data_IF_599090875353
#
_entry.id   IF_599090875353
#
_cell.length_a   1.000
_cell.length_b   1.000
_cell.length_c   1.000
_cell.angle_alpha   90.00
_cell.angle_beta   90.00
_cell.angle_gamma   90.00
#
_symmetry.space_group_name_H-M   'P 1'
#
loop_
_entity.id
_entity.type
_entity.pdbx_description
1 polymer ?
#
# COMPACT_ATOMS: atom_id res chain seq x y z
N UNK A 1 4.56 -0.83 -17.62
CA UNK A 1 4.26 0.44 -18.65
C UNK A 1 3.32 0.02 -19.51
N UNK A 2 3.54 -1.45 -19.79
CA UNK A 2 2.55 -1.96 -21.26
C UNK A 2 1.09 -1.97 -20.81
N UNK A 3 0.82 -1.92 -19.39
CA UNK A 3 -0.85 -1.70 -18.84
C UNK A 3 -1.03 -0.49 -18.67
N UNK A 4 -0.12 0.70 -18.57
CA UNK A 4 -0.71 2.23 -18.33
C UNK A 4 -1.66 2.54 -19.08
N UNK A 5 -1.78 2.47 -20.47
CA UNK A 5 -2.82 3.27 -20.76
C UNK A 5 -4.34 2.21 -21.25
N UNK A 6 -4.77 1.02 -20.73
CA UNK A 6 -5.75 0.21 -20.50
C UNK A 6 -6.71 1.13 -19.87
N UNK A 7 -8.30 0.74 -19.85
CA UNK A 7 -9.24 1.32 -20.00
C UNK A 7 -9.55 1.36 -17.95
N UNK A 8 -9.71 2.43 -17.88
CA UNK A 8 -10.01 2.70 -16.25
C UNK A 8 -11.26 1.63 -15.27
N UNK A 9 -10.45 1.17 -14.54
CA UNK A 9 -11.61 0.00 -13.47
C UNK A 9 -11.60 0.48 -12.47
N UNK A 10 -12.65 0.45 -11.49
CA UNK A 10 -12.55 0.22 -10.11
C UNK A 10 -13.47 -0.85 -9.71
N UNK A 11 -13.26 -1.14 -8.23
CA UNK A 11 -13.98 -1.80 -7.40
C UNK A 11 -13.91 -1.49 -6.21
N UNK A 12 -15.12 -1.57 -5.14
CA UNK A 12 -15.19 -1.50 -3.87
C UNK A 12 -14.71 -2.65 -2.78
N UNK A 13 -13.92 -1.98 -2.17
CA UNK A 13 -13.81 -2.96 -0.89
C UNK A 13 -14.64 -2.69 0.25
N UNK A 14 -15.50 -3.89 0.28
CA UNK A 14 -16.29 -3.44 1.23
C UNK A 14 -15.96 -4.47 2.56
N UNK A 15 -16.79 -4.60 3.53
CA UNK A 15 -16.12 -5.04 4.91
C UNK A 15 -16.48 -6.27 4.89
N UNK A 16 -17.34 -6.74 4.07
CA UNK A 16 -18.02 -8.53 3.73
C UNK A 16 -16.57 -8.70 2.87
N UNK A 17 -15.83 -8.29 2.43
CA UNK A 17 -14.56 -8.94 1.65
C UNK A 17 -13.45 -8.74 2.34
N UNK A 18 -13.57 -7.76 3.51
CA UNK A 18 -12.19 -8.01 4.38
C UNK A 18 -11.76 -9.12 5.39
N UNK A 19 -11.16 -9.68 4.88
CA UNK A 19 -10.73 -10.94 6.00
C UNK A 19 -10.15 -10.33 7.41
N UNK A 20 -9.96 -10.88 8.06
CA UNK A 20 -9.23 -10.45 9.66
C UNK A 20 -8.62 -11.44 10.25
N UNK A 21 -7.37 -11.50 10.62
CA UNK A 21 -6.39 -11.95 11.85
C UNK A 21 -6.52 -11.32 13.22
N UNK A 22 -7.22 -12.03 14.16
CA UNK A 22 -6.57 -11.57 15.71
C UNK A 22 -5.68 -12.55 15.99
N UNK A 23 -4.83 -11.84 16.83
CA UNK A 23 -3.50 -12.64 18.01
C UNK A 23 -4.47 -12.11 18.97
N UNK A 24 -2.61 -12.27 20.14
CA UNK A 24 -3.04 -11.52 21.24
C UNK A 24 -2.58 -10.61 21.36
N UNK A 25 -1.68 -9.83 20.32
CA UNK A 25 -1.20 -8.68 20.08
C UNK A 25 -1.70 -7.64 18.93
N UNK A 26 -2.45 -8.28 18.16
CA UNK A 26 -3.01 -7.45 17.13
C UNK A 26 -3.75 -7.81 15.99
N UNK A 27 -4.98 -7.18 15.34
CA UNK A 27 -5.73 -7.50 14.50
C UNK A 27 -5.18 -7.37 13.22
N UNK A 28 -5.24 -7.55 11.99
CA UNK A 28 -4.59 -7.84 10.84
C UNK A 28 -5.90 -7.67 10.05
N UNK A 29 -6.39 -6.93 9.29
CA UNK A 29 -7.37 -6.64 8.06
C UNK A 29 -6.39 -6.94 6.86
N UNK A 30 -6.97 -7.81 6.08
CA UNK A 30 -6.59 -8.27 4.97
C UNK A 30 -6.85 -7.56 3.82
N UNK A 31 -6.77 -6.25 2.86
CA UNK A 31 -7.55 -5.76 2.15
C UNK A 31 -6.94 -6.14 0.95
N UNK A 32 -5.68 -6.57 0.90
CA UNK A 32 -5.08 -7.28 -0.74
C UNK A 32 -3.79 -8.32 0.19
N UNK A 33 -3.95 -9.46 -0.92
CA UNK A 33 -2.74 -10.43 -0.33
C UNK A 33 -3.00 -11.18 0.12
N UNK A 34 -2.30 -11.80 1.03
CA UNK A 34 -2.85 -12.73 1.86
C UNK A 34 -1.88 -12.64 3.29
N UNK A 35 -2.36 -13.30 4.53
CA UNK A 35 -2.04 -13.31 5.46
C UNK A 35 -2.14 -14.67 6.33
N UNK A 36 -1.55 -15.40 6.49
CA UNK A 36 -1.95 -16.45 7.74
C UNK A 36 -3.07 -17.13 6.85
N UNK A 37 -2.98 -17.75 5.73
CA UNK A 37 -4.49 -18.04 5.19
C UNK A 37 -6.03 -17.51 5.08
N UNK A 38 -5.88 -15.85 5.38
CA UNK A 38 -6.62 -14.96 5.07
C UNK A 38 -6.74 -14.27 3.70
N UNK A 39 -7.17 -14.49 2.97
CA UNK A 39 -6.96 -13.69 1.35
C UNK A 39 -7.93 -12.44 1.72
N UNK A 40 -7.27 -11.06 1.03
CA UNK A 40 -8.04 -9.71 0.74
C UNK A 40 -7.98 -9.75 -0.84
N UNK A 41 -8.32 -8.88 -1.57
CA UNK A 41 -8.71 -8.53 -3.03
C UNK A 41 -7.12 -9.02 -4.11
N UNK A 42 -7.21 -9.50 -4.65
CA UNK A 42 -6.34 -9.38 -5.61
C UNK A 42 -6.14 -8.31 -6.96
N UNK A 43 -5.34 -7.39 -6.80
CA UNK A 43 -4.91 -6.67 -7.56
C UNK A 43 -5.08 -6.88 -8.97
N UNK A 44 -5.81 -6.53 -10.16
CA UNK A 44 -5.72 -7.25 -11.43
C UNK A 44 -4.17 -6.94 -11.78
N UNK A 45 -3.49 -5.89 -12.05
CA UNK A 45 -2.22 -5.48 -12.69
C UNK A 45 -1.13 -5.80 -11.39
N UNK A 46 -0.69 -5.15 -10.32
CA UNK A 46 0.04 -5.58 -9.60
C UNK A 46 -0.24 -6.17 -8.09
N UNK A 47 0.27 -7.52 -8.34
CA UNK A 47 0.12 -8.63 -6.81
C UNK A 47 0.35 -7.70 -5.76
N UNK A 48 0.00 -6.21 -4.97
CA UNK A 48 0.18 -5.99 -3.96
C UNK A 48 -0.41 -6.61 -2.85
N UNK A 49 0.50 -6.95 -1.55
CA UNK A 49 -0.33 -6.81 -0.27
C UNK A 49 -0.49 -5.87 0.19
N UNK A 50 -1.76 -5.53 1.01
CA UNK A 50 -1.81 -4.23 1.55
C UNK A 50 -2.94 -5.29 2.75
N UNK A 51 -2.23 -4.69 4.42
CA UNK A 51 -2.91 -4.70 5.96
C UNK A 51 -3.01 -3.21 6.29
N UNK A 52 -4.21 -3.32 6.96
CA UNK A 52 -4.93 -2.33 7.97
C UNK A 52 -4.40 -3.15 9.63
N UNK A 53 -3.23 -2.62 10.15
CA UNK A 53 -2.88 -3.70 11.69
C UNK A 53 -3.36 -2.45 12.52
N UNK A 54 -3.92 -3.04 13.22
CA UNK A 54 -4.41 -2.38 15.15
C UNK A 54 -3.39 -3.56 15.96
N UNK A 55 -2.29 -2.76 15.97
CA UNK A 55 -1.33 -3.25 17.20
C UNK A 55 -1.71 -2.85 18.78
N UNK A 56 -1.75 -3.41 19.72
CA UNK A 56 -1.91 -3.35 21.03
C UNK A 56 -0.73 -2.19 21.59
N UNK A 57 -1.26 -1.28 22.43
CA UNK A 57 -0.35 -0.66 23.69
C UNK A 57 1.31 -1.97 23.76
N UNK A 58 2.40 -1.30 23.67
CA UNK A 58 3.39 -2.23 24.31
C UNK A 58 3.35 -3.49 23.75
N UNK A 59 2.77 -3.97 22.65
CA UNK A 59 3.09 -4.90 22.10
C UNK A 59 3.97 -4.51 20.46
N UNK A 60 4.47 -5.74 20.24
CA UNK A 60 5.35 -5.99 18.93
C UNK A 60 4.33 -7.10 18.24
N UNK A 61 4.73 -6.86 16.79
CA UNK A 61 4.59 -7.86 15.61
C UNK A 61 5.77 -8.06 14.70
N UNK A 62 5.89 -9.10 13.97
CA UNK A 62 6.81 -9.44 12.97
C UNK A 62 5.80 -9.68 11.68
N UNK A 63 6.30 -9.48 10.97
CA UNK A 63 5.18 -9.21 9.42
C UNK A 63 6.24 -10.10 8.42
N UNK A 64 5.93 -11.08 7.55
CA UNK A 64 6.78 -11.36 6.29
C UNK A 64 6.77 -10.93 5.68
N UNK A 65 7.97 -10.69 4.52
CA UNK A 65 8.01 -9.60 3.86
C UNK A 65 8.71 -10.96 2.77
N UNK A 66 8.95 -10.11 1.61
CA UNK A 66 9.82 -10.87 0.31
C UNK A 66 11.01 -10.00 0.11
N UNK A 67 11.80 -10.47 -0.02
CA UNK A 67 13.46 -9.86 0.03
C UNK A 67 13.29 -8.96 -1.44
N UNK A 68 12.82 -9.62 -2.49
CA UNK A 68 12.89 -8.58 -3.75
C UNK A 68 11.87 -7.52 -3.67
N UNK A 69 10.69 -7.40 -2.67
CA UNK A 69 9.50 -6.23 -2.22
C UNK A 69 9.92 -4.74 -2.17
N UNK A 70 9.12 -3.98 -2.33
CA UNK A 70 9.58 -2.95 -1.66
C UNK A 70 8.37 -2.85 -0.72
N UNK A 71 8.99 -2.47 0.58
CA UNK A 71 7.82 -2.49 1.58
C UNK A 71 7.96 -1.05 2.64
N UNK A 72 6.72 -0.94 2.69
CA UNK A 72 6.93 0.45 3.53
C UNK A 72 5.16 0.02 4.85
N UNK A 73 5.39 0.96 5.53
CA UNK A 73 4.39 1.44 6.28
C UNK A 73 3.96 2.69 6.56
N UNK A 74 2.74 2.91 7.09
CA UNK A 74 2.29 4.65 7.18
C UNK A 74 1.73 4.61 8.31
N UNK A 75 2.31 5.27 9.19
CA UNK A 75 1.34 5.35 10.84
C UNK A 75 0.56 6.12 10.74
N UNK A 76 -0.72 5.73 11.00
CA UNK A 76 -2.18 6.33 10.63
C UNK A 76 -2.22 6.84 12.80
N UNK A 77 -2.18 6.07 13.53
CA UNK A 77 -2.62 6.26 15.03
C UNK A 77 -1.35 5.59 15.93
N UNK A 78 -0.83 6.67 16.67
CA UNK A 78 0.21 6.04 17.40
C UNK A 78 1.36 6.16 17.13
N UNK A 79 2.46 5.90 17.77
CA UNK A 79 4.35 6.09 17.32
C UNK A 79 4.42 4.87 17.27
N UNK A 80 5.33 4.53 16.16
CA UNK A 80 5.98 3.02 16.77
C UNK A 80 7.50 3.43 16.75
N UNK A 81 7.81 2.15 17.76
CA UNK A 81 9.32 1.72 17.67
C UNK A 81 9.57 0.39 16.59
N UNK A 82 10.55 1.03 15.99
CA UNK A 82 11.24 0.35 14.86
C UNK A 82 12.74 0.42 14.73
N UNK A 83 13.71 -0.89 15.04
CA UNK A 83 14.79 -0.63 15.76
C UNK A 83 15.53 0.09 16.43
N UNK A 84 14.49 0.10 17.45
CA UNK A 84 14.88 1.39 18.88
C UNK A 84 14.79 2.80 18.57
N UNK A 85 14.21 3.03 17.43
CA UNK A 85 14.18 4.22 16.94
C UNK A 85 12.25 4.72 17.05
N UNK A 86 12.00 5.45 17.95
CA UNK A 86 10.56 6.18 18.00
C UNK A 86 10.01 7.45 16.52
N UNK A 87 9.21 6.55 16.29
CA UNK A 87 8.56 7.23 14.73
C UNK A 87 7.56 7.73 14.87
N UNK A 88 7.03 9.24 14.74
CA UNK A 88 5.91 9.54 15.21
C UNK A 88 4.94 9.27 14.38
N UNK A 89 3.59 9.49 14.58
CA UNK A 89 2.28 9.22 13.53
C UNK A 89 2.26 9.92 12.33
N UNK A 90 1.77 9.58 11.39
CA UNK A 90 1.81 10.60 10.10
C UNK A 90 2.78 10.32 9.38
N UNK A 91 3.91 9.65 9.50
CA UNK A 91 5.16 9.03 9.00
C UNK A 91 4.72 8.17 7.81
N UNK A 92 5.54 7.93 7.24
CA UNK A 92 5.58 6.78 5.80
C UNK A 92 6.90 6.42 6.20
N UNK A 93 7.32 4.63 6.42
CA UNK A 93 8.58 4.31 6.68
C UNK A 93 9.28 3.52 5.81
N UNK A 94 10.22 3.74 4.73
CA UNK A 94 10.47 2.68 3.60
C UNK A 94 11.26 1.42 4.40
N UNK A 95 11.24 0.64 3.91
CA UNK A 95 12.25 -0.79 4.49
C UNK A 95 12.94 -0.75 3.38
N UNK A 96 14.38 -1.72 3.67
CA UNK A 96 15.25 -1.56 3.00
C UNK A 96 14.64 -3.24 3.03
N UNK A 97 15.58 -4.10 1.95
CA UNK A 97 15.57 -5.04 1.83
C UNK A 97 15.78 -6.32 2.77
N UNK A 98 14.36 -7.21 3.05
CA UNK A 98 14.52 -7.81 4.40
C UNK A 98 13.09 -9.25 3.68
N UNK A 99 13.46 -9.74 4.98
CA UNK A 99 12.18 -11.21 4.73
C UNK A 99 11.03 -11.38 5.56
N UNK A 100 11.27 -9.79 6.73
CA UNK A 100 10.35 -9.69 7.48
C UNK A 100 10.23 -8.24 7.78
N UNK A 101 9.69 -7.63 8.32
CA UNK A 101 9.80 -5.89 9.37
C UNK A 101 8.99 -6.24 10.88
N UNK A 102 9.60 -5.79 11.70
CA UNK A 102 9.56 -5.84 13.06
C UNK A 102 8.28 -4.71 13.63
N UNK A 103 7.65 -4.13 14.30
CA UNK A 103 7.20 -3.07 14.42
C UNK A 103 6.41 -3.25 15.76
N UNK A 104 7.13 -2.23 16.89
CA UNK A 104 6.58 -1.95 18.01
C UNK A 104 5.48 -1.12 18.42
N UNK A 105 4.58 -0.98 19.25
CA UNK A 105 3.76 0.00 19.37
C UNK A 105 4.17 0.82 20.92
N UNK A 106 4.13 1.53 21.44
CA UNK A 106 4.44 2.70 22.77
C UNK A 106 3.92 1.79 23.52
N UNK A 107 3.90 1.84 24.91
CA UNK A 107 3.66 1.36 26.25
C UNK A 107 2.37 1.81 26.77
N UNK A 108 2.07 2.82 26.59
CA UNK A 108 0.82 3.33 26.98
C UNK A 108 -0.30 3.54 25.41
N UNK A 109 0.64 3.58 24.35
CA UNK A 109 -1.00 4.03 23.23
C UNK A 109 -0.65 2.72 22.05
N UNK A 110 -1.92 2.32 21.41
CA UNK A 110 -2.35 1.78 20.42
C UNK A 110 -1.50 2.63 18.84
N UNK A 111 -1.02 1.62 18.23
CA UNK A 111 -0.85 2.07 17.24
C UNK A 111 -1.12 1.05 16.11
N UNK A 112 -2.07 2.32 15.09
CA UNK A 112 -2.92 1.63 13.76
C UNK A 112 -1.68 2.27 12.58
N UNK A 113 -1.39 1.06 11.91
CA UNK A 113 -0.72 1.45 10.88
C UNK A 113 -1.18 0.63 9.40
N UNK A 114 -1.06 1.21 7.73
CA UNK A 114 -1.10 0.17 7.01
C UNK A 114 0.11 -0.33 6.30
N UNK A 115 0.09 -1.42 6.24
CA UNK A 115 1.52 -2.30 5.24
C UNK A 115 1.29 -2.34 3.95
N UNK A 116 2.36 -2.03 3.54
CA UNK A 116 2.34 -1.97 1.60
C UNK A 116 3.40 -2.67 1.46
N UNK A 117 3.30 -3.74 0.56
CA UNK A 117 4.42 -4.57 -0.14
C UNK A 117 3.63 -5.20 -1.70
N UNK A 118 5.23 -4.69 -2.45
CA UNK A 118 4.49 -5.01 -3.59
C UNK A 118 5.82 -5.36 -4.71
N UNK A 119 6.26 -6.14 -5.49
CA UNK A 119 7.27 -5.90 -5.86
C UNK A 119 7.93 -4.78 -7.07
N UNK A 120 8.76 -4.48 -7.01
CA UNK A 120 8.89 -3.18 -8.03
C UNK A 120 8.85 -3.16 -9.07
N UNK A 121 8.36 -2.18 -9.99
CA UNK A 121 8.14 -1.99 -11.39
C UNK A 121 9.60 -2.36 -12.25
N UNK A 122 10.45 -1.43 -12.08
CA UNK A 122 12.15 -1.29 -12.40
C UNK A 122 11.42 -0.80 -13.83
N UNK A 123 10.62 0.31 -13.73
CA UNK A 123 10.55 1.28 -14.72
C UNK A 123 10.84 2.53 -14.83
N UNK A 124 10.85 3.18 -16.11
CA UNK A 124 11.55 5.06 -15.87
C UNK A 124 10.24 5.24 -15.41
N UNK A 125 10.20 6.36 -14.38
CA UNK A 125 9.31 7.17 -13.70
C UNK A 125 9.66 8.68 -14.16
N UNK A 126 8.46 9.32 -14.57
CA UNK A 126 8.26 10.85 -15.04
C UNK A 126 7.09 11.28 -14.13
N UNK A 127 7.46 12.53 -13.16
CA UNK A 127 6.12 12.43 -12.39
C UNK A 127 5.93 13.67 -12.36
N UNK A 128 4.65 14.21 -12.24
CA UNK A 128 4.08 15.57 -12.01
C UNK A 128 2.58 15.75 -11.64
N UNK A 129 2.73 16.19 -10.65
CA UNK A 129 1.27 16.66 -10.08
C UNK A 129 0.74 15.76 -9.11
N UNK A 130 -0.55 15.34 -10.11
CA UNK A 130 -1.56 13.72 -9.82
C UNK A 130 -0.81 12.85 -10.75
N UNK A 131 -0.44 13.49 -12.01
CA UNK A 131 0.06 12.31 -12.99
C UNK A 131 1.60 11.96 -13.25
N UNK A 132 1.31 10.11 -13.16
CA UNK A 132 2.88 9.58 -13.45
C UNK A 132 2.71 8.73 -14.83
N UNK A 133 3.90 8.66 -15.25
CA UNK A 133 4.41 8.63 -16.54
C UNK A 133 5.35 7.78 -16.95
N UNK A 134 6.35 6.79 -18.31
CA UNK A 134 7.52 7.11 -18.33
C UNK A 134 8.25 7.70 -18.70
N UNK A 135 7.50 8.20 -19.60
CA UNK A 135 8.93 9.44 -20.23
C UNK A 135 7.95 10.63 -19.73
N UNK A 136 9.21 12.07 -20.14
CA UNK A 136 8.81 13.55 -20.00
C UNK A 136 7.97 13.56 -21.23
N UNK A 137 7.92 13.32 -22.48
CA UNK A 137 6.96 13.71 -23.48
C UNK A 137 5.63 12.71 -23.17
N UNK A 138 5.60 11.52 -22.72
CA UNK A 138 4.26 11.55 -22.28
C UNK A 138 3.53 12.00 -21.30
N UNK A 139 4.39 12.29 -20.19
CA UNK A 139 3.74 13.46 -19.23
C UNK A 139 3.28 14.89 -19.83
N UNK A 140 4.53 15.20 -20.61
CA UNK A 140 4.25 16.43 -21.07
C UNK A 140 2.55 16.81 -21.82
N UNK A 141 2.61 15.09 -23.37
CA UNK A 141 0.97 15.14 -23.18
C UNK A 141 -0.53 15.08 -22.74
N UNK A 142 -0.06 14.91 -21.50
CA UNK A 142 -0.95 14.23 -20.60
C UNK A 142 -1.25 15.44 -19.68
N UNK A 143 -0.63 16.82 -19.47
CA UNK A 143 -1.23 17.57 -19.48
C UNK A 143 -1.48 18.67 -20.60
N UNK A 144 -1.30 18.62 -22.05
CA UNK A 144 -2.17 18.90 -22.61
C UNK A 144 -3.02 18.34 -23.24
N UNK A 145 -3.49 17.29 -22.73
CA UNK A 145 -4.80 16.73 -22.69
C UNK A 145 -5.38 17.15 -21.79
N UNK A 146 -4.89 17.14 -20.59
CA UNK A 146 -5.99 18.01 -19.28
C UNK A 146 -5.95 19.45 -19.97
N UNK A 147 -5.17 20.33 -20.95
CA UNK A 147 -5.61 21.75 -20.95
C UNK A 147 -6.84 21.46 -21.93
N UNK A 148 -6.60 20.75 -22.92
CA UNK A 148 -7.29 20.92 -24.02
C UNK A 148 -9.31 20.09 -23.54
N UNK A 149 -9.49 19.54 -22.21
CA UNK A 149 -10.25 18.85 -21.85
C UNK A 149 -10.70 16.93 -22.65
N UNK A 150 -9.64 17.00 -22.89
CA UNK A 150 -9.49 15.33 -23.86
C UNK A 150 -8.77 14.65 -23.14
N UNK A 151 -8.35 14.77 -22.01
CA UNK A 151 -7.49 13.36 -20.90
C UNK A 151 -8.64 12.47 -20.65
N UNK A 152 -9.71 12.05 -20.08
CA UNK A 152 -10.34 11.31 -20.10
C UNK A 152 -10.72 10.49 -21.60
N UNK A 153 -10.86 9.92 -21.83
CA UNK A 153 -11.22 9.18 -22.84
C UNK A 153 -12.10 8.02 -23.22
N UNK A 154 -12.02 7.38 -21.71
CA UNK A 154 -12.83 6.35 -21.83
C UNK A 154 -13.59 6.44 -19.57
N UNK A 155 -14.75 5.97 -20.41
CA UNK A 155 -15.64 6.00 -18.67
C UNK A 155 -14.91 5.34 -17.69
N UNK A 156 -14.61 4.90 -16.41
CA UNK A 156 -13.84 4.17 -15.28
C UNK A 156 -14.95 3.08 -15.48
N UNK A 157 -14.87 1.69 -15.76
CA UNK A 157 -16.04 0.71 -15.54
C UNK A 157 -15.74 -0.05 -14.15
N UNK A 158 -17.24 0.07 -13.03
CA UNK A 158 -17.06 -0.82 -12.09
C UNK A 158 -16.95 -2.28 -12.07
N UNK A 159 -15.92 -2.85 -11.26
CA UNK A 159 -15.98 -4.37 -11.30
C UNK A 159 -16.71 -5.32 -10.53
N UNK A 160 -17.88 -5.63 -10.43
CA UNK A 160 -18.33 -6.28 -9.97
C UNK A 160 -17.56 -7.61 -8.75
#
# INVERSE_FOLDING_TARGET
QKEKMTDPTYFDITGNMIGSKKTDNAIIHVLAGEYDSIKGVEPPHIKATIYDVELQAGKSITLPTKTEDNVFIFLIEGNAIIDGTNIPEKTAVLFSEGDEISVSAESDKQLRFMFCSAKPLKEPVSWGGPIVMNTREELNEAFKELDKGTFIKHNAAHLD
#
